data_IF_821986502153
#
_entry.id   IF_821986502153
#
_cell.length_a   1.000
_cell.length_b   1.000
_cell.length_c   1.000
_cell.angle_alpha   90.00
_cell.angle_beta   90.00
_cell.angle_gamma   90.00
#
_symmetry.space_group_name_H-M   'P 1'
#
loop_
_entity.id
_entity.type
_entity.pdbx_description
1 polymer ?
#
# COMPACT_ATOMS: atom_id res chain seq x y z
N UNK A 1 -18.23 -25.20 21.12
CA UNK A 1 -17.94 -25.65 19.87
C UNK A 1 -17.40 -24.89 18.57
N UNK A 2 -18.70 -24.04 18.67
CA UNK A 2 -18.10 -22.89 17.91
C UNK A 2 -17.33 -22.10 17.81
N UNK A 3 -16.72 -21.65 19.18
CA UNK A 3 -15.45 -20.71 19.25
C UNK A 3 -14.12 -21.59 18.61
N UNK A 4 -14.02 -22.95 19.14
CA UNK A 4 -12.90 -23.75 18.92
C UNK A 4 -12.94 -24.14 16.91
N UNK A 5 -14.10 -24.10 16.47
CA UNK A 5 -13.92 -23.96 15.30
C UNK A 5 -13.76 -22.82 14.51
N UNK A 6 -13.84 -21.19 15.14
CA UNK A 6 -13.35 -20.46 14.48
C UNK A 6 -11.83 -19.91 15.04
N UNK A 7 -11.78 -20.62 16.02
CA UNK A 7 -9.93 -20.53 16.19
C UNK A 7 -9.17 -21.44 15.06
N UNK A 8 -9.65 -22.77 14.52
CA UNK A 8 -9.02 -23.62 13.89
C UNK A 8 -8.79 -22.49 12.26
N UNK A 9 -9.99 -22.37 11.98
CA UNK A 9 -9.74 -21.54 11.07
C UNK A 9 -9.11 -20.51 10.75
N UNK A 10 -9.14 -19.45 11.78
CA UNK A 10 -8.07 -18.29 11.63
C UNK A 10 -6.80 -18.71 11.47
N UNK A 11 -6.22 -20.53 12.23
CA UNK A 11 -5.03 -20.96 12.39
C UNK A 11 -4.93 -21.30 11.12
N UNK A 12 -5.61 -22.07 10.27
CA UNK A 12 -5.39 -22.40 8.90
C UNK A 12 -5.38 -21.37 8.00
N UNK A 13 -6.17 -20.24 8.16
CA UNK A 13 -5.84 -18.87 7.12
C UNK A 13 -4.38 -18.29 7.48
N UNK A 14 -3.99 -18.26 8.16
CA UNK A 14 -2.76 -17.53 8.98
C UNK A 14 -1.85 -18.53 8.64
N UNK A 15 -1.78 -19.55 8.14
CA UNK A 15 -0.99 -20.72 8.05
C UNK A 15 -0.71 -21.04 6.58
N UNK A 16 -2.09 -20.49 5.82
CA UNK A 16 -1.65 -21.25 4.28
C UNK A 16 -1.30 -20.36 3.86
N UNK A 17 -0.52 -19.40 4.36
CA UNK A 17 0.44 -18.15 3.99
C UNK A 17 -0.52 -17.65 2.65
N UNK A 18 -1.97 -17.02 2.83
CA UNK A 18 -2.74 -16.32 1.28
C UNK A 18 -2.14 -15.20 1.58
N UNK A 19 -0.93 -15.12 1.90
CA UNK A 19 -0.39 -13.49 1.25
C UNK A 19 0.65 -13.68 0.41
N UNK A 20 -0.16 -13.82 -1.05
CA UNK A 20 0.88 -14.71 -2.26
C UNK A 20 1.13 -12.86 -3.21
N UNK A 21 2.24 -12.14 -2.20
CA UNK A 21 2.60 -10.91 -3.18
C UNK A 21 3.87 -12.07 -3.98
N UNK A 22 3.10 -12.12 -4.95
CA UNK A 22 4.61 -12.50 -5.56
C UNK A 22 5.53 -11.50 -6.33
N UNK A 23 6.61 -11.18 -5.66
CA UNK A 23 7.26 -10.28 -5.81
C UNK A 23 8.00 -10.89 -7.33
N UNK A 24 7.64 -10.06 -8.12
CA UNK A 24 8.40 -9.94 -9.73
C UNK A 24 9.30 -9.30 -9.85
N UNK A 25 10.47 -9.97 -10.11
CA UNK A 25 11.83 -9.16 -9.92
C UNK A 25 11.77 -8.61 -11.67
N UNK A 26 11.57 -7.45 -11.45
CA UNK A 26 11.50 -6.83 -12.31
C UNK A 26 12.88 -6.37 -12.78
N UNK A 27 13.83 -6.49 -13.92
CA UNK A 27 14.97 -6.12 -14.45
C UNK A 27 15.20 -4.72 -14.79
N UNK A 28 14.78 -3.85 -14.19
CA UNK A 28 13.95 -1.97 -14.23
C UNK A 28 12.80 -1.72 -13.99
N UNK A 29 12.86 -0.41 -14.43
CA UNK A 29 11.63 0.26 -13.89
C UNK A 29 10.09 -0.29 -14.83
N UNK A 30 9.47 -0.27 -13.69
CA UNK A 30 7.77 -1.03 -14.45
C UNK A 30 7.02 0.55 -14.71
N UNK A 31 6.75 0.76 -15.75
CA UNK A 31 5.96 2.28 -16.61
C UNK A 31 4.33 1.29 -16.29
N UNK A 32 3.95 -0.05 -16.81
CA UNK A 32 3.02 -0.21 -17.43
C UNK A 32 2.44 -1.92 -16.71
N UNK A 33 1.44 -1.81 -16.43
CA UNK A 33 1.14 -3.82 -16.38
C UNK A 33 0.77 -4.31 -17.36
N UNK A 34 0.22 -5.46 -17.55
CA UNK A 34 -0.36 -6.50 -18.93
C UNK A 34 -1.12 -5.64 -19.45
N UNK A 35 -1.04 -5.15 -20.51
CA UNK A 35 -2.04 -5.07 -21.73
C UNK A 35 -3.14 -5.16 -22.61
N UNK A 36 -2.99 -6.77 -22.04
CA UNK A 36 -4.07 -7.93 -22.46
C UNK A 36 -4.72 -7.76 -21.06
N UNK A 37 -4.88 -7.47 -20.05
CA UNK A 37 -5.75 -6.90 -18.90
C UNK A 37 -6.65 -5.16 -19.05
N UNK A 38 -7.77 -5.65 -18.68
CA UNK A 38 -8.54 -4.43 -18.68
C UNK A 38 -8.49 -4.40 -17.22
N UNK A 39 -6.60 -3.78 -16.65
CA UNK A 39 -6.85 -3.64 -15.24
C UNK A 39 -5.60 -2.12 -15.17
N UNK A 40 -5.92 -1.31 -13.88
CA UNK A 40 -5.79 0.18 -13.73
C UNK A 40 -4.78 -0.83 -12.14
N UNK A 41 -3.86 0.04 -12.18
CA UNK A 41 -3.10 0.29 -10.82
C UNK A 41 -3.36 1.77 -10.75
N UNK A 42 -3.34 2.07 -9.13
CA UNK A 42 -4.00 3.38 -8.69
C UNK A 42 -2.81 3.66 -7.50
N UNK A 43 -1.70 4.51 -7.75
CA UNK A 43 -0.77 4.53 -6.76
C UNK A 43 -0.85 6.50 -6.35
N UNK A 44 0.03 6.57 -5.35
CA UNK A 44 -0.29 8.11 -4.75
C UNK A 44 1.22 8.20 -4.29
N UNK A 45 2.13 9.04 -4.66
CA UNK A 45 3.23 9.81 -3.90
C UNK A 45 2.43 10.40 -2.60
N UNK A 46 3.13 10.53 -1.56
CA UNK A 46 2.77 11.59 -0.84
C UNK A 46 3.97 12.02 0.32
N UNK A 47 4.04 13.21 0.06
CA UNK A 47 5.13 13.92 0.61
C UNK A 47 4.52 15.65 1.71
N UNK A 48 3.26 15.66 0.92
CA UNK A 48 2.76 16.51 1.55
C UNK A 48 1.01 16.16 1.37
N UNK A 49 0.18 17.23 1.59
CA UNK A 49 -1.38 17.09 1.15
C UNK A 49 -1.95 15.79 2.28
N UNK A 50 -1.77 15.97 3.50
CA UNK A 50 -2.63 15.21 4.49
C UNK A 50 -3.91 15.52 4.98
N UNK A 51 -4.31 16.64 4.68
CA UNK A 51 -5.83 17.15 4.26
C UNK A 51 -6.41 16.67 3.17
N UNK A 52 -5.79 15.31 2.28
CA UNK A 52 -6.91 15.35 1.48
C UNK A 52 -7.17 13.81 1.57
N UNK A 53 -5.93 13.03 2.13
CA UNK A 53 -5.59 11.37 2.25
C UNK A 53 -6.84 10.91 2.79
N UNK A 54 -7.56 11.29 3.90
CA UNK A 54 -8.53 10.77 4.85
C UNK A 54 -10.03 11.03 3.70
N UNK A 55 -10.34 11.64 2.80
CA UNK A 55 -11.22 11.68 1.72
C UNK A 55 -10.44 10.52 0.32
N UNK A 56 -9.71 10.85 0.29
CA UNK A 56 -9.02 9.34 -0.71
C UNK A 56 -9.20 8.30 -0.44
N UNK A 57 -8.34 7.97 1.05
CA UNK A 57 -9.29 6.73 1.93
C UNK A 57 -11.02 6.56 2.17
N UNK A 58 -11.69 7.37 2.08
CA UNK A 58 -13.29 7.03 1.97
C UNK A 58 -13.46 6.84 0.44
N UNK A 59 -12.93 7.43 -0.16
CA UNK A 59 -13.39 6.75 -1.74
C UNK A 59 -12.90 5.59 -2.16
N UNK A 60 -11.79 5.42 -2.10
CA UNK A 60 -10.68 3.95 -1.99
C UNK A 60 -11.74 3.16 -1.63
N UNK A 61 -12.26 3.22 -0.51
CA UNK A 61 -13.05 2.30 0.73
C UNK A 61 -14.48 2.01 0.39
N UNK A 62 -15.23 3.49 -0.09
CA UNK A 62 -16.39 3.18 -0.54
C UNK A 62 -16.41 1.99 -1.92
N UNK A 63 -15.82 2.44 -2.61
CA UNK A 63 -15.21 1.46 -4.09
C UNK A 63 -14.91 -0.03 -3.66
N UNK A 64 -14.29 -0.14 -3.03
CA UNK A 64 -13.74 -1.37 -2.78
C UNK A 64 -12.49 -1.54 -3.62
N UNK A 65 -11.41 -0.40 -3.70
CA UNK A 65 -10.74 -0.34 -4.79
C UNK A 65 -9.10 -0.29 -3.55
N UNK A 66 -8.41 -1.18 -3.64
CA UNK A 66 -6.81 -1.15 -3.37
C UNK A 66 -6.26 0.08 -4.07
N UNK A 67 -5.28 0.20 -3.40
CA UNK A 67 -3.91 1.40 -4.21
C UNK A 67 -2.65 1.26 -3.51
N UNK A 68 -1.50 1.81 -4.06
CA UNK A 68 -0.35 1.92 -3.68
C UNK A 68 0.15 3.25 -2.93
N UNK A 69 0.25 3.17 -1.90
CA UNK A 69 0.89 4.90 -1.33
C UNK A 69 2.47 4.82 -1.04
N UNK A 70 3.33 5.33 -2.09
CA UNK A 70 4.60 5.69 -1.80
C UNK A 70 5.11 7.03 -1.05
N UNK A 71 5.07 6.34 -0.19
CA UNK A 71 4.90 7.66 1.52
C UNK A 71 6.77 7.75 1.79
N UNK A 72 7.30 9.34 1.71
CA UNK A 72 8.59 10.06 1.93
C UNK A 72 8.45 10.00 3.30
N UNK A 73 9.86 9.45 3.75
CA UNK A 73 9.90 9.05 5.36
C UNK A 73 9.87 10.70 6.12
N UNK A 74 10.21 11.43 5.81
CA UNK A 74 9.82 12.94 6.50
C UNK A 74 8.51 12.97 6.84
N UNK A 75 7.25 12.40 6.21
CA UNK A 75 5.85 12.94 5.83
C UNK A 75 5.49 11.84 6.76
N UNK A 76 5.77 10.21 7.04
CA UNK A 76 5.50 9.74 7.86
C UNK A 76 6.33 9.38 8.88
N UNK A 77 7.25 10.13 9.52
CA UNK A 77 7.67 10.92 10.73
C UNK A 77 6.58 12.00 11.48
N UNK A 78 5.97 12.96 10.36
CA UNK A 78 5.50 14.10 10.92
C UNK A 78 3.71 13.37 11.22
N UNK A 79 3.52 12.68 10.01
CA UNK A 79 2.08 12.04 10.11
C UNK A 79 1.97 10.23 10.58
N UNK A 80 2.89 9.87 11.69
CA UNK A 80 2.66 8.62 11.44
C UNK A 80 1.03 8.02 11.99
N UNK A 81 0.19 8.35 12.13
CA UNK A 81 -0.68 7.88 12.60
C UNK A 81 -1.86 7.77 11.28
N UNK A 82 -1.60 8.70 10.26
CA UNK A 82 -1.92 8.76 8.91
C UNK A 82 -1.07 7.35 7.75
N UNK A 83 -0.39 7.26 8.09
CA UNK A 83 0.49 6.31 7.47
C UNK A 83 0.03 4.96 8.09
N UNK A 84 -0.30 4.95 9.24
CA UNK A 84 -0.70 3.50 9.92
C UNK A 84 -2.14 3.31 9.09
N UNK A 85 -2.29 4.56 9.65
CA UNK A 85 -4.35 4.26 8.69
C UNK A 85 -4.22 3.68 7.45
N UNK A 86 -3.62 4.42 6.55
CA UNK A 86 -3.05 3.92 4.99
C UNK A 86 -3.02 2.00 4.78
N UNK A 87 -1.90 1.73 5.71
CA UNK A 87 -1.96 0.69 6.02
C UNK A 87 -3.00 -0.20 6.52
N UNK A 88 -3.76 0.04 7.83
CA UNK A 88 -4.69 -0.60 8.37
C UNK A 88 -6.00 -0.43 7.50
N UNK A 89 -6.37 0.32 6.42
CA UNK A 89 -6.99 0.10 5.47
C UNK A 89 -7.32 -0.82 4.42
N UNK A 90 -5.95 -1.56 4.21
CA UNK A 90 -5.48 -2.17 3.21
C UNK A 90 -5.05 -1.97 2.07
N UNK A 91 -4.57 -0.89 1.87
CA UNK A 91 -3.32 -0.17 0.87
C UNK A 91 -1.88 -0.60 1.13
N UNK A 92 -0.97 -0.66 0.30
CA UNK A 92 0.38 -0.98 0.26
C UNK A 92 0.89 0.33 0.56
N UNK A 93 1.93 0.39 1.26
CA UNK A 93 3.00 1.46 1.45
C UNK A 93 4.03 0.78 0.65
N UNK A 94 4.44 2.05 0.16
CA UNK A 94 5.49 2.10 -1.19
C UNK A 94 6.09 2.90 -0.32
N UNK A 95 7.91 3.02 -1.15
CA UNK A 95 9.47 4.04 -0.44
C UNK A 95 8.45 4.75 -1.24
N UNK A 96 8.99 6.49 -1.23
CA UNK A 96 9.50 7.55 -1.58
C UNK A 96 11.10 8.50 -0.99
N UNK A 97 11.41 7.11 -1.21
CA UNK A 97 12.64 8.18 -0.22
C UNK A 97 12.53 9.06 0.94
N UNK A 98 13.07 9.49 1.72
CA UNK A 98 13.10 9.89 2.93
C UNK A 98 12.64 11.77 2.64
N UNK A 99 13.54 12.10 2.68
CA UNK A 99 13.63 13.74 2.50
C UNK A 99 13.27 14.70 0.82
N UNK A 100 12.74 13.58 0.09
CA UNK A 100 12.23 14.21 -0.94
C UNK A 100 13.76 15.19 -2.44
N UNK A 101 14.92 14.60 -1.68
CA UNK A 101 15.89 15.55 -3.06
C UNK A 101 16.34 15.00 -4.91
N UNK A 102 16.47 15.61 -5.29
CA UNK A 102 16.43 15.25 -6.63
C UNK A 102 17.16 14.07 -6.53
N UNK A 103 16.67 12.98 -7.26
CA UNK A 103 17.72 11.83 -7.31
C UNK A 103 18.96 11.74 -7.94
N UNK A 104 19.29 12.87 -8.86
CA UNK A 104 20.31 13.45 -9.53
C UNK A 104 21.40 13.85 -8.83
N UNK A 105 20.65 14.45 -7.88
CA UNK A 105 21.84 15.19 -6.66
C UNK A 105 22.08 14.45 -5.58
N UNK A 106 21.57 13.34 -5.36
CA UNK A 106 22.46 12.27 -4.31
C UNK A 106 23.83 11.51 -4.64
N UNK A 107 24.84 11.19 -3.32
CA UNK A 107 26.10 10.46 -3.49
C UNK A 107 26.40 9.64 -4.02
#
# INVERSE_FOLDING_TARGET
>A
MLFVLSLIICGIVCASGIWHGVAVKATGPIYHGNDREKKIALTFNVVWGEEYIPQILTVLKDNNVPATFFIGGQWAEDFPDLTKQIALDGHEVGNHGYSHPHPDNIS
#
